data_IF_329534280909
#
_entry.id   IF_329534280909
#
_cell.length_a   1.000
_cell.length_b   1.000
_cell.length_c   1.000
_cell.angle_alpha   90.00
_cell.angle_beta   90.00
_cell.angle_gamma   90.00
#
_symmetry.space_group_name_H-M   'P 1'
#
loop_
_entity.id
_entity.type
_entity.pdbx_description
1 polymer ?
#
# COMPACT_ATOMS: atom_id res chain seq x y z
N UNK A 1 -19.27 14.15 -5.72
CA UNK A 1 -18.14 14.28 -5.18
C UNK A 1 -16.62 14.32 -5.85
N UNK A 2 -16.70 15.59 -6.57
CA UNK A 2 -15.30 15.65 -7.07
C UNK A 2 -14.18 15.64 -6.40
N UNK A 3 -13.02 14.52 -5.48
CA UNK A 3 -12.37 15.24 -4.91
C UNK A 3 -10.96 16.20 -5.21
N UNK A 4 -10.63 17.11 -5.05
CA UNK A 4 -10.63 18.40 -5.25
C UNK A 4 -9.07 18.78 -5.01
N UNK A 5 -8.84 18.42 -3.22
CA UNK A 5 -7.98 18.56 -2.89
C UNK A 5 -6.83 17.22 -2.76
N UNK A 6 -6.85 16.11 -2.34
CA UNK A 6 -6.01 14.89 -3.03
C UNK A 6 -7.12 13.80 -3.96
N UNK A 7 -6.25 13.42 -4.83
CA UNK A 7 -5.96 11.76 -5.61
C UNK A 7 -5.35 10.88 -4.35
N UNK A 8 -6.20 9.70 -4.20
CA UNK A 8 -6.52 8.58 -3.12
C UNK A 8 -6.53 7.46 -4.02
N UNK A 9 -5.10 7.05 -4.33
CA UNK A 9 -4.79 5.72 -4.70
C UNK A 9 -4.16 4.59 -4.27
N UNK A 10 -4.91 3.41 -3.89
CA UNK A 10 -6.22 2.63 -4.94
C UNK A 10 -7.50 3.35 -4.42
N UNK A 11 -8.37 3.52 -5.07
CA UNK A 11 -9.41 3.39 -4.49
C UNK A 11 -10.23 2.47 -3.97
N UNK A 12 -10.31 1.14 -4.27
CA UNK A 12 -10.31 -0.14 -3.03
C UNK A 12 -9.04 -0.47 -2.62
N UNK A 13 -9.13 -1.23 -1.22
CA UNK A 13 -7.78 -1.08 -0.47
C UNK A 13 -7.35 -2.90 -0.70
N UNK A 14 -6.81 -3.31 -1.50
CA UNK A 14 -6.34 -4.51 -1.70
C UNK A 14 -5.82 -5.03 -0.57
N UNK A 15 -6.33 -5.84 0.10
CA UNK A 15 -5.64 -6.53 1.79
C UNK A 15 -5.67 -8.16 1.32
N UNK A 16 -3.63 -8.29 0.98
CA UNK A 16 -3.94 -9.90 1.28
C UNK A 16 -4.50 -10.35 2.62
N UNK A 17 -5.32 -11.42 2.35
CA UNK A 17 -5.71 -12.23 3.60
C UNK A 17 -4.91 -13.45 4.13
N UNK A 18 -4.62 -14.45 5.17
CA UNK A 18 -3.45 -15.05 5.50
C UNK A 18 -3.98 -15.21 7.17
N UNK A 19 -3.90 -16.29 7.23
CA UNK A 19 -4.54 -17.10 8.81
C UNK A 19 -2.99 -16.56 9.57
N UNK A 20 -2.99 -15.99 10.79
CA UNK A 20 -2.07 -15.54 11.58
C UNK A 20 -1.22 -15.13 11.26
N UNK A 21 -1.00 -14.17 9.95
CA UNK A 21 -0.05 -13.19 9.61
C UNK A 21 -0.67 -12.08 9.32
N UNK A 22 0.07 -11.25 9.72
CA UNK A 22 -0.08 -9.61 9.39
C UNK A 22 0.01 -9.03 7.87
N UNK A 23 -0.74 -8.34 7.65
CA UNK A 23 -0.42 -8.05 6.30
C UNK A 23 -0.75 -6.77 5.99
N UNK A 24 0.39 -6.04 5.27
CA UNK A 24 -0.07 -4.16 4.94
C UNK A 24 -0.15 -4.10 3.40
N UNK A 25 -0.86 -2.89 3.07
CA UNK A 25 -1.41 -2.11 1.78
C UNK A 25 -0.39 -0.82 1.98
N UNK A 26 -0.08 -0.44 1.04
CA UNK A 26 -0.14 1.45 0.96
C UNK A 26 -1.37 2.07 0.19
N UNK A 27 -1.72 3.34 1.02
CA UNK A 27 -2.29 4.58 0.53
C UNK A 27 -1.51 5.35 -0.21
N UNK A 28 -1.37 5.50 -1.25
CA UNK A 28 -0.91 7.28 -1.76
C UNK A 28 -1.99 8.26 -1.56
N UNK A 29 -1.59 8.86 -1.15
CA UNK A 29 -2.14 10.66 -1.28
C UNK A 29 -1.44 11.75 -2.00
N UNK A 30 -1.89 11.75 -3.30
CA UNK A 30 -1.25 13.03 -3.97
C UNK A 30 -1.94 14.26 -3.79
N UNK A 31 -1.43 15.61 -3.73
CA UNK A 31 -1.72 16.40 -3.21
C UNK A 31 -2.35 17.17 -4.96
N UNK A 32 -3.40 17.79 -5.08
CA UNK A 32 -3.46 17.97 -6.53
C UNK A 32 -3.56 19.63 -6.17
N UNK A 33 -2.79 19.85 -5.67
CA UNK A 33 -3.00 21.57 -5.34
C UNK A 33 -1.65 22.49 -5.08
N UNK A 34 -1.21 23.86 -4.95
CA UNK A 34 -0.35 24.34 -4.86
C UNK A 34 -0.28 24.81 -2.89
N UNK A 35 -1.62 23.83 -2.37
CA UNK A 35 -1.14 24.66 -1.01
C UNK A 35 -1.04 23.54 -0.49
N UNK A 36 -0.66 23.79 0.90
CA UNK A 36 -0.28 22.20 1.81
C UNK A 36 -1.85 22.03 2.27
N UNK A 37 -1.82 20.53 2.36
CA UNK A 37 -3.10 19.32 2.65
C UNK A 37 -2.95 18.79 3.29
N UNK A 38 -3.87 18.82 5.05
CA UNK A 38 -3.91 18.14 5.88
C UNK A 38 -4.67 16.92 5.64
N UNK A 39 -3.86 15.68 6.10
CA UNK A 39 -4.96 14.71 6.12
C UNK A 39 -4.97 13.71 7.18
N UNK A 40 -6.40 13.56 7.83
CA UNK A 40 -6.82 12.27 8.63
C UNK A 40 -7.65 11.00 8.23
N UNK A 41 -6.78 9.62 8.29
CA UNK A 41 -7.44 8.43 8.18
C UNK A 41 -8.27 8.17 9.52
N UNK A 42 -9.40 7.42 9.02
CA UNK A 42 -10.67 7.05 10.41
C UNK A 42 -10.84 5.13 9.62
N UNK A 43 -11.22 4.60 10.14
CA UNK A 43 -11.64 3.07 9.90
C UNK A 43 -12.73 2.66 10.71
N UNK A 44 -13.45 1.94 10.17
CA UNK A 44 -14.44 1.10 10.72
C UNK A 44 -14.35 -0.02 11.72
N UNK A 45 -12.91 -0.24 11.57
CA UNK A 45 -12.34 -1.09 12.56
C UNK A 45 -10.64 -1.34 13.25
N UNK A 46 -10.64 -0.20 13.84
CA UNK A 46 -9.78 0.54 15.03
C UNK A 46 -8.74 -0.75 15.62
N UNK A 47 -9.59 -1.60 16.22
CA UNK A 47 -8.79 -3.44 16.45
C UNK A 47 -7.90 -4.29 15.68
N UNK A 48 -8.88 -4.29 14.49
CA UNK A 48 -8.16 -4.76 13.44
C UNK A 48 -6.91 -4.21 12.63
N UNK A 49 -6.89 -2.52 12.52
CA UNK A 49 -5.91 -1.78 11.49
C UNK A 49 -5.36 -1.55 12.42
N UNK A 50 -4.10 -0.86 11.71
CA UNK A 50 -3.21 0.03 12.44
C UNK A 50 -2.98 0.71 10.95
N UNK A 51 -2.72 2.02 11.32
CA UNK A 51 -2.91 3.13 10.28
C UNK A 51 -1.87 4.05 10.24
N UNK A 52 -0.36 4.11 9.38
CA UNK A 52 0.95 4.56 9.82
C UNK A 52 0.73 5.56 8.61
N UNK A 53 1.43 7.09 8.71
CA UNK A 53 0.79 7.85 9.87
C UNK A 53 -0.45 8.23 9.83
N UNK A 54 -1.64 8.00 10.95
CA UNK A 54 -2.89 8.17 10.89
C UNK A 54 -3.52 9.36 10.11
N UNK A 55 -2.35 10.59 10.60
CA UNK A 55 -2.42 11.80 10.57
C UNK A 55 -1.27 12.49 9.43
N UNK A 56 -1.05 13.25 8.80
CA UNK A 56 -0.10 14.20 8.42
C UNK A 56 -0.61 15.26 7.23
N UNK A 57 0.79 16.03 6.92
CA UNK A 57 0.24 17.08 5.94
C UNK A 57 1.09 16.59 4.88
N UNK A 58 0.41 16.54 3.67
CA UNK A 58 1.20 16.62 1.94
C UNK A 58 1.24 17.72 2.00
N UNK A 59 2.55 17.94 1.26
CA UNK A 59 3.18 19.53 0.38
C UNK A 59 2.37 19.94 -0.71
N UNK A 60 2.52 20.43 -1.27
CA UNK A 60 2.13 21.18 -2.43
C UNK A 60 2.86 20.19 -3.32
N UNK A 61 1.92 19.81 -4.61
CA UNK A 61 1.90 19.25 -5.60
C UNK A 61 2.86 17.36 -5.30
N UNK A 62 3.00 17.25 -4.16
CA UNK A 62 3.80 16.25 -3.38
C UNK A 62 2.87 14.77 -3.30
N UNK A 63 3.14 13.50 -3.06
CA UNK A 63 2.51 12.51 -2.86
C UNK A 63 3.14 12.10 -1.29
N UNK A 64 2.43 11.49 -0.97
CA UNK A 64 2.65 10.74 0.76
C UNK A 64 1.80 9.36 1.00
N UNK A 65 2.79 8.58 1.23
CA UNK A 65 1.96 7.12 1.23
C UNK A 65 1.26 7.10 2.92
N UNK A 66 0.46 6.27 3.27
CA UNK A 66 -0.20 5.99 4.35
C UNK A 66 0.23 4.23 4.36
N UNK A 67 1.07 3.41 5.41
CA UNK A 67 0.59 2.28 5.51
C UNK A 67 -0.57 1.65 6.69
N UNK A 68 -1.10 0.69 5.96
CA UNK A 68 -2.46 0.07 6.57
C UNK A 68 -1.39 -1.36 6.27
N UNK A 69 -1.77 -1.58 8.14
CA UNK A 69 -1.41 -3.04 8.40
C UNK A 69 -2.85 -3.70 9.11
N UNK A 70 -3.06 -5.18 8.41
CA UNK A 70 -4.31 -5.80 9.31
C UNK A 70 -3.27 -6.53 10.52
N UNK A 71 -3.80 -6.81 11.52
CA UNK A 71 -3.35 -7.42 12.18
C UNK A 71 -4.13 -8.86 11.95
N UNK A 72 -2.68 -9.75 12.86
CA UNK A 72 -2.99 -11.54 12.44
C UNK A 72 -4.43 -12.21 12.65
N UNK A 73 -5.01 -12.29 11.17
CA UNK A 73 -6.84 -12.97 11.89
C UNK A 73 -6.32 -14.57 12.52
N UNK A 74 -7.21 -14.68 13.21
CA UNK A 74 -7.52 -15.99 14.22
C UNK A 74 -8.04 -16.78 13.16
N UNK A 75 -8.91 -16.27 13.03
CA UNK A 75 -10.60 -16.97 12.21
C UNK A 75 -10.65 -16.27 10.90
N UNK A 76 -11.26 -17.60 9.85
CA UNK A 76 -11.66 -16.96 8.46
C UNK A 76 -12.69 -16.41 8.72
N UNK A 77 -13.51 -15.27 8.10
CA UNK A 77 -14.67 -14.63 8.47
C UNK A 77 -15.77 -15.88 7.76
N UNK A 78 -16.95 -15.61 7.92
CA UNK A 78 -18.00 -16.85 7.83
C UNK A 78 -18.08 -16.81 6.27
N UNK A 79 -18.18 -15.59 5.66
CA UNK A 79 -18.78 -15.40 4.21
C UNK A 79 -17.33 -14.84 3.49
N UNK A 80 -16.01 -15.29 4.16
CA UNK A 80 -15.11 -14.39 3.68
C UNK A 80 -14.99 -12.50 2.85
N UNK A 81 -15.98 -11.68 3.37
CA UNK A 81 -16.66 -10.81 2.72
C UNK A 81 -16.33 -9.70 4.27
N UNK A 82 -15.28 -8.64 3.53
CA UNK A 82 -14.82 -7.34 4.18
C UNK A 82 -15.41 -6.77 4.28
N UNK A 83 -16.60 -6.11 4.95
CA UNK A 83 -17.08 -4.90 5.43
C UNK A 83 -16.38 -3.95 6.04
N UNK A 84 -15.25 -3.76 6.26
CA UNK A 84 -14.07 -2.99 6.52
C UNK A 84 -14.30 -1.84 5.55
N UNK A 85 -14.39 -0.11 6.14
CA UNK A 85 -13.67 0.59 5.51
C UNK A 85 -13.01 1.67 6.02
N UNK A 86 -12.14 2.63 5.22
CA UNK A 86 -11.20 3.70 5.27
C UNK A 86 -11.75 4.74 5.25
N UNK A 87 -11.76 5.71 5.81
CA UNK A 87 -12.39 7.04 5.56
C UNK A 87 -11.04 7.96 5.81
N UNK A 88 -10.36 9.11 4.51
CA UNK A 88 -9.56 9.90 4.63
C UNK A 88 -9.84 11.34 4.17
N UNK A 89 -9.78 12.03 5.68
CA UNK A 89 -10.18 13.28 5.37
C UNK A 89 -9.53 14.01 5.41
N UNK A 90 -9.39 15.72 4.48
CA UNK A 90 -8.54 16.55 4.14
C UNK A 90 -8.92 17.96 3.82
N UNK A 91 -8.28 18.94 4.14
CA UNK A 91 -8.27 20.02 3.94
C UNK A 91 -7.23 20.65 3.67
N UNK A 92 -7.04 21.81 3.53
CA UNK A 92 -6.24 22.83 3.27
C UNK A 92 -5.85 23.50 4.28
N UNK A 93 -4.43 23.66 4.76
CA UNK A 93 -3.58 24.45 5.80
C UNK A 93 -2.80 25.45 5.22
N UNK A 94 -2.84 26.07 6.49
CA UNK A 94 -1.44 27.66 6.53
C UNK A 94 -0.35 27.11 6.01
N UNK A 95 0.64 27.71 5.15
CA UNK A 95 1.93 27.47 5.01
C UNK A 95 2.62 27.26 6.84
N UNK A 96 3.54 26.45 7.05
CA UNK A 96 4.10 25.92 8.31
C UNK A 96 3.49 24.79 8.97
N UNK A 97 2.53 24.54 8.90
CA UNK A 97 1.33 23.75 8.97
C UNK A 97 2.16 22.32 9.33
N UNK A 98 2.53 22.24 10.69
CA UNK A 98 3.28 20.73 11.05
C UNK A 98 2.32 19.71 11.49
N UNK A 99 2.99 18.28 11.64
CA UNK A 99 1.85 17.51 12.11
C UNK A 99 1.42 17.72 13.71
N UNK A 100 2.26 18.48 14.64
CA UNK A 100 1.94 18.59 15.26
C UNK A 100 0.53 19.40 15.56
N UNK A 101 0.57 20.11 14.93
CA UNK A 101 -0.51 21.27 14.85
C UNK A 101 -2.25 20.55 14.51
N UNK A 102 -2.08 19.77 14.32
CA UNK A 102 -3.22 19.10 13.46
C UNK A 102 -3.88 18.42 14.36
N UNK A 103 -4.83 19.27 14.86
CA UNK A 103 -5.76 19.08 15.87
C UNK A 103 -7.58 18.75 15.85
N UNK A 104 -8.32 17.53 15.84
CA UNK A 104 -9.46 16.60 15.65
C UNK A 104 -10.33 17.76 14.86
N UNK A 105 -10.17 18.96 15.44
CA UNK A 105 -11.46 19.49 15.35
C UNK A 105 -11.55 20.60 13.89
N UNK A 106 -9.83 20.80 13.47
CA UNK A 106 -9.47 20.54 11.64
C UNK A 106 -10.56 20.26 10.93
N UNK A 107 -10.99 18.63 11.33
CA UNK A 107 -11.74 17.97 10.25
C UNK A 107 -13.14 18.38 9.98
N UNK A 108 -13.80 18.83 11.07
CA UNK A 108 -14.96 19.40 11.26
C UNK A 108 -15.83 20.18 10.15
N UNK A 109 -16.80 20.05 9.75
CA UNK A 109 -17.42 20.33 8.61
C UNK A 109 -18.18 22.00 9.30
N UNK A 110 -17.89 22.81 8.94
CA UNK A 110 -18.29 24.26 9.59
C UNK A 110 -18.80 25.08 8.10
N UNK A 111 -19.43 26.48 8.31
CA UNK A 111 -19.25 26.96 7.45
C UNK A 111 -18.26 27.68 6.59
N UNK A 112 -17.81 28.11 5.42
CA UNK A 112 -16.53 28.33 4.68
C UNK A 112 -15.44 27.84 4.72
N UNK A 113 -15.27 26.14 5.41
CA UNK A 113 -14.29 25.21 5.30
C UNK A 113 -14.52 24.09 4.29
N UNK A 114 -13.59 23.99 3.94
CA UNK A 114 -13.83 23.26 2.60
C UNK A 114 -13.26 21.54 3.50
N UNK A 115 -14.16 20.43 3.65
CA UNK A 115 -13.57 19.30 4.36
C UNK A 115 -13.74 18.15 3.28
N UNK A 116 -13.15 17.68 2.41
CA UNK A 116 -13.19 16.38 1.67
C UNK A 116 -13.54 15.61 2.29
N UNK A 117 -14.25 14.13 2.02
CA UNK A 117 -14.41 13.13 2.86
C UNK A 117 -14.15 12.07 1.49
N UNK A 118 -13.02 11.06 1.24
CA UNK A 118 -12.67 10.08 0.54
C UNK A 118 -12.71 8.67 1.30
N UNK A 119 -13.90 7.91 0.93
CA UNK A 119 -14.19 6.33 1.31
C UNK A 119 -13.29 5.57 0.35
N UNK A 120 -12.58 4.42 1.11
CA UNK A 120 -11.98 3.38 0.64
C UNK A 120 -13.06 2.10 1.27
N UNK A 121 -13.17 0.93 0.56
CA UNK A 121 -13.39 -0.21 1.02
C UNK A 121 -11.90 -0.75 0.83
N UNK A 122 -11.95 -1.91 2.15
CA UNK A 122 -10.98 -3.27 1.83
C UNK A 122 -11.63 -3.95 1.25
N UNK A 123 -10.34 -4.78 0.58
CA UNK A 123 -10.95 -6.06 -0.52
C UNK A 123 -10.02 -6.90 0.16
N UNK A 124 -10.67 -8.05 0.26
CA UNK A 124 -9.53 -9.32 0.63
C UNK A 124 -9.44 -9.69 -0.61
N UNK A 125 -7.60 -10.18 -0.96
CA UNK A 125 -7.35 -11.20 -1.67
C UNK A 125 -6.42 -12.12 -1.14
N UNK A 126 -6.40 -13.73 -1.98
CA UNK A 126 -5.38 -14.93 -1.56
C UNK A 126 -4.27 -14.06 -1.50
N UNK A 127 -3.40 -14.47 0.01
CA UNK A 127 -2.39 -13.98 -0.09
C UNK A 127 -1.09 -15.08 -1.27
N UNK A 128 -1.44 -16.01 -1.85
CA UNK A 128 -0.84 -17.10 -2.35
C UNK A 128 -1.72 -16.71 -4.08
N UNK A 129 -2.06 -15.97 -5.48
CA UNK A 129 -2.25 -16.56 -6.55
C UNK A 129 -1.64 -17.82 -6.94
N UNK A 130 -2.28 -18.59 -7.10
CA UNK A 130 -1.88 -19.88 -7.92
C UNK A 130 -0.46 -19.32 -8.72
N UNK A 131 0.14 -19.58 -9.03
CA UNK A 131 1.52 -20.02 -10.16
C UNK A 131 1.11 -20.13 -11.11
N UNK A 132 1.02 -18.99 -12.44
CA UNK A 132 0.92 -20.08 -13.74
C UNK A 132 1.64 -21.35 -13.25
N UNK A 133 1.23 -22.65 -13.90
CA UNK A 133 2.01 -23.77 -13.88
C UNK A 133 2.13 -23.12 -15.79
N UNK A 134 3.86 -24.13 -15.45
CA UNK A 134 4.37 -23.95 -17.08
C UNK A 134 3.63 -24.81 -17.88
N UNK A 135 3.13 -24.10 -19.14
CA UNK A 135 2.30 -25.10 -19.76
C UNK A 135 4.12 -26.32 -20.05
N UNK A 136 3.60 -27.44 -19.91
CA UNK A 136 4.61 -28.57 -20.36
C UNK A 136 4.39 -28.97 -21.94
N UNK A 137 5.56 -27.95 -22.18
CA UNK A 137 5.82 -28.73 -23.61
C UNK A 137 5.95 -29.82 -24.06
N UNK A 138 4.93 -30.62 -24.12
CA UNK A 138 4.86 -32.46 -25.32
C UNK A 138 5.93 -31.93 -25.86
N UNK A 139 7.64 -31.85 -25.48
CA UNK A 139 8.66 -32.75 -26.67
C UNK A 139 7.99 -34.43 -26.81
N UNK A 140 7.66 -34.58 -27.65
CA UNK A 140 7.82 -36.06 -28.00
C UNK A 140 9.11 -36.66 -27.98
N UNK A 141 8.57 -38.21 -27.46
CA UNK A 141 9.83 -39.10 -27.38
C UNK A 141 10.66 -39.66 -28.43
N UNK A 142 11.65 -39.50 -28.83
CA UNK A 142 12.74 -40.25 -29.74
C UNK A 142 13.90 -40.50 -28.73
N UNK A 143 14.20 -42.18 -28.95
CA UNK A 143 15.25 -42.45 -27.75
C UNK A 143 16.77 -42.23 -28.42
N UNK A 144 17.53 -43.06 -27.79
CA UNK A 144 18.83 -43.81 -27.98
C UNK A 144 20.18 -42.58 -28.45
N UNK A 145 21.06 -42.60 -27.52
CA UNK A 145 22.52 -43.72 -27.29
C UNK A 145 23.33 -43.43 -26.07
N UNK A 146 23.60 -43.88 -25.00
CA UNK A 146 24.54 -43.73 -24.44
C UNK A 146 26.43 -43.16 -24.96
N UNK A 147 26.75 -42.14 -23.91
CA UNK A 147 28.23 -42.20 -23.73
C UNK A 147 28.47 -41.71 -22.19
N UNK A 148 28.79 -42.14 -21.20
CA UNK A 148 29.43 -41.32 -19.70
C UNK A 148 30.81 -40.64 -20.21
N UNK A 149 30.73 -39.58 -19.43
CA UNK A 149 31.60 -39.65 -18.44
C UNK A 149 31.64 -37.91 -17.61
N UNK A 150 32.30 -38.36 -16.75
CA UNK A 150 32.01 -37.23 -15.55
C UNK A 150 32.89 -35.92 -15.81
N UNK A 151 31.69 -35.02 -15.35
CA UNK A 151 32.67 -33.61 -14.96
C UNK A 151 31.72 -32.98 -13.61
N UNK A 152 32.53 -32.66 -12.69
CA UNK A 152 32.76 -32.29 -11.16
C UNK A 152 31.56 -30.86 -11.23
N UNK A 153 30.91 -30.84 -9.98
CA UNK A 153 29.68 -30.18 -9.60
C UNK A 153 30.42 -28.88 -9.22
N UNK A 154 29.87 -27.55 -9.02
CA UNK A 154 29.86 -26.95 -8.01
C UNK A 154 27.46 -26.46 -7.80
N UNK A 155 27.60 -26.94 -6.80
CA UNK A 155 26.80 -26.57 -5.99
C UNK A 155 26.44 -25.18 -5.61
N UNK A 156 25.95 -24.51 -6.53
CA UNK A 156 25.08 -23.12 -6.27
C UNK A 156 23.62 -22.77 -6.34
N UNK A 157 23.03 -23.16 -5.05
CA UNK A 157 21.62 -23.04 -4.60
C UNK A 157 21.56 -21.53 -4.68
N UNK A 158 21.44 -21.14 -5.36
CA UNK A 158 20.20 -19.70 -6.03
C UNK A 158 18.91 -19.82 -4.97
N UNK A 159 19.10 -20.17 -3.55
CA UNK A 159 18.12 -19.42 -2.29
C UNK A 159 18.00 -17.41 -3.05
N UNK A 160 16.73 -17.58 -3.52
CA UNK A 160 16.15 -16.64 -4.11
C UNK A 160 14.98 -16.31 -2.83
N UNK A 161 15.50 -15.76 -1.75
CA UNK A 161 14.63 -15.34 -0.89
C UNK A 161 13.84 -14.12 -1.47
N UNK A 162 12.64 -14.69 -1.98
CA UNK A 162 11.39 -13.69 -2.59
C UNK A 162 11.26 -12.74 -1.34
N UNK A 163 12.07 -11.52 -1.57
CA UNK A 163 11.45 -10.52 -0.80
C UNK A 163 10.59 -9.52 -1.10
N UNK A 164 9.26 -10.28 0.00
CA UNK A 164 8.25 -9.32 -0.57
C UNK A 164 8.11 -7.91 0.75
N UNK A 165 9.34 -7.82 0.16
CA UNK A 165 9.19 -6.23 0.61
C UNK A 165 9.37 -5.13 -0.48
N UNK A 166 8.83 -4.29 -1.05
CA UNK A 166 9.05 -3.48 -1.80
C UNK A 166 7.48 -2.89 -2.74
N UNK A 167 7.11 -2.20 -1.29
CA UNK A 167 5.70 -1.19 -2.13
C UNK A 167 6.52 0.53 -1.53
N UNK A 168 7.64 0.47 -0.89
CA UNK A 168 7.80 1.56 -0.43
C UNK A 168 9.07 2.00 -0.38
N UNK A 169 9.97 1.23 -1.36
CA UNK A 169 11.53 1.88 -1.64
C UNK A 169 11.63 2.80 -2.95
N UNK A 170 10.35 2.06 -4.01
CA UNK A 170 10.78 3.55 -5.64
C UNK A 170 10.05 4.28 -4.97
N UNK A 171 9.53 4.86 -3.97
CA UNK A 171 8.91 6.37 -3.97
C UNK A 171 9.54 7.13 -2.79
N UNK A 172 10.53 6.97 -2.76
CA UNK A 172 11.46 8.29 -1.34
C UNK A 172 12.90 8.02 -2.10
N UNK A 173 13.12 8.69 -3.03
CA UNK A 173 14.42 9.46 -3.78
C UNK A 173 13.91 10.95 -3.25
N UNK A 174 14.48 11.66 -1.68
CA UNK A 174 14.62 12.75 -1.71
C UNK A 174 15.66 13.97 -2.70
N UNK A 175 15.01 14.73 -3.35
CA UNK A 175 15.80 15.85 -4.20
C UNK A 175 16.99 15.91 -3.67
N UNK A 176 18.52 14.91 -3.79
CA UNK A 176 19.41 15.84 -3.67
C UNK A 176 20.14 16.88 -5.35
N UNK A 177 19.53 17.66 -4.84
CA UNK A 177 20.54 18.66 -5.61
C UNK A 177 21.74 18.65 -5.38
N UNK A 178 23.13 18.66 -6.37
CA UNK A 178 24.37 19.24 -6.21
C UNK A 178 23.85 20.82 -6.54
N UNK A 179 24.44 21.77 -6.03
CA UNK A 179 24.91 23.35 -6.31
C UNK A 179 26.37 23.01 -6.94
N UNK A 180 26.48 23.36 -8.12
CA UNK A 180 27.93 23.17 -8.58
C UNK A 180 27.99 24.87 -8.71
N UNK A 181 29.20 25.63 -8.10
CA UNK A 181 30.11 26.94 -8.37
C UNK A 181 31.19 26.40 -9.02
#
# INVERSE_FOLDING_TARGET
MSNSLLRVSPSDLKMPFELKKQNSACLELYNKTDQRVAFKVKTTNPRKYAVRPASGVVPPRGSFCVTITMQAPKEIPPDYHCKDKFLVQSIVVEEGTTVKDIVPNMFSKAPGKLVEDFKLRVIYIPANPPSPVPEETEEEDSLDSDVDHEVERPSTSNSVSSNFTDCCFEHIMPCLFPVNH
#
